data_IF_850704244496
#
_entry.id   IF_850704244496
#
_cell.length_a   1.000
_cell.length_b   1.000
_cell.length_c   1.000
_cell.angle_alpha   90.00
_cell.angle_beta   90.00
_cell.angle_gamma   90.00
#
_symmetry.space_group_name_H-M   'P 1'
#
loop_
_entity.id
_entity.type
_entity.pdbx_description
1 polymer ?
#
# COMPACT_ATOMS: atom_id res chain seq x y z
N UNK A 1 6.11 -0.98 27.22
CA UNK A 1 7.51 -1.02 27.50
C UNK A 1 7.87 -1.36 26.04
N UNK A 2 8.26 0.54 25.36
CA UNK A 2 9.15 0.24 24.44
C UNK A 2 10.69 -0.49 24.50
N UNK A 3 10.86 -1.24 23.48
CA UNK A 3 12.16 -1.45 23.30
C UNK A 3 12.88 -0.83 22.14
N UNK A 4 14.19 0.02 22.59
CA UNK A 4 14.72 1.01 21.76
C UNK A 4 15.73 -0.18 20.92
N UNK A 5 16.27 0.12 19.69
CA UNK A 5 17.42 -0.18 19.33
C UNK A 5 18.39 0.64 18.84
N UNK A 6 19.28 1.26 19.82
CA UNK A 6 19.80 2.48 19.24
C UNK A 6 20.84 2.22 18.03
N UNK A 7 21.49 1.19 17.67
CA UNK A 7 22.44 1.09 16.39
C UNK A 7 21.31 1.03 15.56
N UNK A 8 20.07 0.55 15.51
CA UNK A 8 19.45 0.80 14.14
C UNK A 8 18.72 1.85 13.42
N UNK A 9 17.78 3.04 14.87
CA UNK A 9 17.63 3.78 14.59
C UNK A 9 15.82 3.49 15.11
N UNK A 10 15.69 2.43 15.21
CA UNK A 10 14.28 1.57 15.27
C UNK A 10 13.68 1.63 16.96
N UNK A 11 12.28 1.51 17.18
CA UNK A 11 12.02 1.48 18.12
C UNK A 11 10.91 0.76 18.31
N UNK A 12 10.84 -0.73 18.83
CA UNK A 12 9.42 -1.49 19.13
C UNK A 12 8.07 -0.53 20.01
N UNK A 13 6.92 -0.53 19.42
CA UNK A 13 6.26 0.56 19.99
C UNK A 13 5.06 -0.77 20.50
N UNK A 14 5.07 -1.83 20.52
CA UNK A 14 4.49 -2.95 20.77
C UNK A 14 3.35 -3.63 19.73
N UNK A 15 1.97 -3.92 19.45
CA UNK A 15 1.20 -4.94 18.80
C UNK A 15 1.73 -5.12 17.42
N UNK A 16 3.09 -5.43 17.22
CA UNK A 16 3.39 -5.92 16.12
C UNK A 16 4.20 -4.15 15.64
N UNK A 17 4.52 -3.33 16.16
CA UNK A 17 4.76 -2.41 15.24
C UNK A 17 6.03 -1.37 15.71
N UNK A 18 7.09 -1.19 14.72
CA UNK A 18 8.30 -0.79 14.64
C UNK A 18 8.23 0.13 14.30
N UNK A 19 8.32 1.40 14.97
CA UNK A 19 9.02 2.88 14.16
C UNK A 19 10.41 2.73 14.10
N UNK A 20 10.35 3.26 12.81
CA UNK A 20 11.60 3.80 12.35
C UNK A 20 11.95 5.28 11.70
N UNK A 21 12.79 6.08 11.99
CA UNK A 21 13.28 6.86 11.62
C UNK A 21 14.26 7.51 10.02
N UNK A 22 14.73 5.62 9.76
CA UNK A 22 15.68 6.14 8.65
C UNK A 22 14.88 6.74 7.19
N UNK A 23 15.72 7.17 6.72
CA UNK A 23 15.29 7.79 4.88
C UNK A 23 15.94 6.75 4.32
N UNK A 24 15.55 6.53 2.74
CA UNK A 24 16.62 6.00 1.65
C UNK A 24 17.92 6.71 1.64
N UNK A 25 19.35 6.14 1.44
CA UNK A 25 20.12 6.82 0.99
C UNK A 25 20.74 6.56 -0.14
N UNK A 26 20.29 5.88 -0.80
CA UNK A 26 20.96 5.04 -2.04
C UNK A 26 19.93 5.40 -3.50
N UNK A 27 18.74 5.67 -2.82
CA UNK A 27 17.31 5.54 -3.70
C UNK A 27 16.58 4.45 -3.85
N UNK A 28 15.51 4.34 -4.67
CA UNK A 28 14.80 2.93 -4.65
C UNK A 28 15.24 2.34 -5.69
N UNK A 29 16.30 1.84 -5.89
CA UNK A 29 17.12 0.85 -6.16
C UNK A 29 15.91 -0.42 -6.71
N UNK A 30 16.44 -1.32 -7.32
CA UNK A 30 16.00 -2.39 -8.01
C UNK A 30 14.76 -2.62 -8.47
N UNK A 31 14.40 -2.75 -10.54
CA UNK A 31 13.30 -3.22 -10.67
C UNK A 31 12.99 -4.48 -10.18
N UNK A 32 11.48 -4.22 -9.19
CA UNK A 32 10.85 -5.38 -9.25
C UNK A 32 9.91 -6.37 -10.89
N UNK A 33 10.14 -7.51 -11.16
CA UNK A 33 9.70 -7.99 -12.02
C UNK A 33 8.66 -8.48 -11.68
N UNK A 34 7.11 -8.36 -11.19
CA UNK A 34 6.25 -9.31 -10.86
C UNK A 34 5.95 -10.38 -12.65
N UNK A 35 5.18 -11.77 -11.98
CA UNK A 35 4.63 -12.48 -12.70
C UNK A 35 3.30 -11.93 -12.96
N UNK A 36 3.20 -11.75 -14.65
CA UNK A 36 1.89 -11.38 -14.88
C UNK A 36 1.02 -12.12 -15.14
N UNK A 37 1.46 -13.56 -14.61
CA UNK A 37 0.16 -14.86 -14.66
C UNK A 37 0.63 -15.29 -13.35
N UNK A 38 1.13 -15.35 -12.93
CA UNK A 38 1.06 -15.25 -10.97
C UNK A 38 1.28 -14.25 -10.52
N UNK A 39 0.51 -13.39 -10.36
CA UNK A 39 1.08 -12.26 -9.40
C UNK A 39 0.89 -12.21 -7.81
N UNK A 40 0.18 -13.59 -7.11
CA UNK A 40 0.08 -13.93 -6.14
C UNK A 40 0.76 -15.54 -6.48
N UNK A 41 1.69 -16.22 -5.20
CA UNK A 41 1.94 -17.59 -5.36
C UNK A 41 1.22 -18.13 -4.90
N UNK A 42 0.65 -20.06 -5.39
CA UNK A 42 -0.77 -20.47 -5.34
C UNK A 42 -0.55 -20.61 -3.58
N UNK A 43 0.68 -20.45 -2.44
CA UNK A 43 0.52 -20.76 -1.12
C UNK A 43 -0.12 -19.49 -1.06
N UNK A 44 -0.02 -17.98 -1.13
CA UNK A 44 -0.66 -16.74 -0.68
C UNK A 44 -2.20 -16.98 -1.88
N UNK A 45 -2.65 -17.41 -2.50
CA UNK A 45 -3.86 -17.62 -2.92
C UNK A 45 -4.73 -18.32 -2.02
N UNK A 46 -4.06 -19.48 -1.70
CA UNK A 46 -4.49 -20.81 -0.69
C UNK A 46 -5.01 -19.67 1.00
N UNK A 47 -3.98 -18.90 1.34
CA UNK A 47 -4.53 -18.57 2.49
C UNK A 47 -5.11 -16.95 2.51
N UNK A 48 -5.23 -16.22 1.71
CA UNK A 48 -5.96 -15.80 1.22
C UNK A 48 -7.44 -16.11 0.98
N UNK A 49 -7.46 -16.73 0.59
CA UNK A 49 -8.86 -17.71 0.27
C UNK A 49 -9.01 -17.95 1.89
N UNK A 50 -8.56 -18.73 2.48
CA UNK A 50 -8.80 -19.35 3.72
C UNK A 50 -9.12 -18.48 4.92
N UNK A 51 -8.30 -16.96 4.95
CA UNK A 51 -8.66 -15.95 5.47
C UNK A 51 -10.46 -15.05 5.14
N UNK A 52 -10.76 -14.79 3.62
CA UNK A 52 -11.92 -14.32 2.81
C UNK A 52 -13.02 -15.06 3.95
N UNK A 53 -12.67 -16.74 3.72
CA UNK A 53 -13.72 -17.72 3.89
C UNK A 53 -14.09 -17.63 5.33
N UNK A 54 -12.91 -17.58 6.29
CA UNK A 54 -13.40 -17.55 7.67
C UNK A 54 -13.84 -15.78 8.08
N UNK A 55 -13.40 -14.79 7.21
CA UNK A 55 -14.52 -13.95 8.07
C UNK A 55 -16.03 -14.01 7.37
N UNK A 56 -15.72 -14.19 6.30
CA UNK A 56 -17.46 -14.57 5.79
C UNK A 56 -18.33 -15.06 6.66
N UNK A 57 -18.04 -16.77 7.31
CA UNK A 57 -18.48 -17.63 7.64
C UNK A 57 -18.76 -16.67 9.05
N UNK A 58 -17.84 -16.01 9.88
CA UNK A 58 -17.93 -15.74 10.86
C UNK A 58 -18.77 -14.00 11.10
N UNK A 59 -18.99 -13.37 9.81
CA UNK A 59 -19.57 -12.10 9.94
C UNK A 59 -18.58 -10.60 10.02
N UNK A 60 -17.46 -11.16 9.74
CA UNK A 60 -16.24 -10.24 10.13
C UNK A 60 -16.01 -9.60 8.41
N UNK A 61 -16.41 -8.09 8.53
CA UNK A 61 -15.85 -7.35 7.43
C UNK A 61 -14.32 -7.56 7.18
N UNK A 62 -14.00 -7.90 5.72
CA UNK A 62 -12.70 -8.18 5.31
C UNK A 62 -12.16 -7.24 4.78
N UNK A 63 -11.24 -6.28 4.52
CA UNK A 63 -11.02 -5.33 3.93
C UNK A 63 -9.47 -5.20 3.44
N UNK A 64 -8.95 -5.67 2.03
CA UNK A 64 -7.32 -5.83 1.72
C UNK A 64 -7.28 -4.02 1.14
N UNK A 65 -6.29 -4.70 1.62
CA UNK A 65 -5.01 -3.01 1.02
C UNK A 65 -3.75 -3.02 0.58
N UNK A 66 -2.80 -2.65 0.17
CA UNK A 66 -1.77 -2.09 0.01
C UNK A 66 -1.64 -0.95 0.31
N UNK A 67 -0.23 -0.88 1.48
CA UNK A 67 0.36 1.25 1.98
C UNK A 67 0.83 1.03 0.86
N UNK A 68 0.80 2.53 0.97
CA UNK A 68 1.45 3.39 -0.18
C UNK A 68 2.75 3.19 -0.68
N UNK A 69 3.46 2.92 -1.71
CA UNK A 69 4.34 2.44 -2.53
C UNK A 69 5.10 4.32 -3.00
N UNK A 70 6.05 4.12 -2.98
CA UNK A 70 6.59 5.27 -4.03
C UNK A 70 6.25 4.91 -5.54
N UNK A 71 6.03 6.45 -5.93
CA UNK A 71 5.92 6.43 -7.43
C UNK A 71 6.79 6.02 -8.37
N UNK A 72 8.29 6.21 -8.14
CA UNK A 72 9.04 5.66 -7.98
C UNK A 72 9.37 4.05 -8.44
N UNK A 73 8.91 3.09 -7.70
CA UNK A 73 8.88 1.72 -6.93
C UNK A 73 7.60 1.27 -8.24
N UNK A 74 6.47 2.36 -8.38
CA UNK A 74 5.26 1.57 -9.47
C UNK A 74 6.20 1.30 -10.54
N UNK A 75 6.62 2.71 -10.80
CA UNK A 75 7.30 2.80 -12.56
C UNK A 75 8.18 2.09 -12.85
N UNK A 76 9.21 1.18 -11.40
CA UNK A 76 10.00 0.32 -12.26
C UNK A 76 9.77 -0.65 -11.75
N UNK A 77 8.04 -1.37 -11.65
CA UNK A 77 7.89 -2.38 -10.87
C UNK A 77 6.91 -2.54 -12.28
N UNK A 78 7.76 -3.66 -13.38
CA UNK A 78 7.00 -4.36 -14.47
C UNK A 78 5.29 -5.51 -13.67
N UNK A 79 4.85 -5.39 -14.59
CA UNK A 79 3.20 -6.28 -14.14
C UNK A 79 2.65 -5.69 -13.07
N UNK A 80 3.08 -4.58 -12.00
CA UNK A 80 2.07 -4.31 -11.33
C UNK A 80 0.74 -4.06 -11.21
N UNK A 81 0.33 -3.79 -12.62
CA UNK A 81 -0.94 -3.57 -12.86
C UNK A 81 -1.69 -4.84 -12.88
N UNK A 82 -0.94 -6.28 -13.23
CA UNK A 82 -1.28 -7.41 -13.02
C UNK A 82 -1.89 -7.99 -11.50
N UNK A 83 -0.85 -7.13 -10.56
CA UNK A 83 -1.61 -7.56 -9.17
C UNK A 83 -2.57 -7.40 -8.69
N UNK A 84 -2.82 -5.33 -9.22
CA UNK A 84 -3.98 -5.05 -8.69
C UNK A 84 -5.50 -5.76 -9.20
N UNK A 85 -5.35 -5.62 -10.45
CA UNK A 85 -6.41 -6.13 -11.67
C UNK A 85 -6.50 -7.94 -10.84
N UNK A 86 -5.79 -8.49 -10.52
CA UNK A 86 -5.89 -10.22 -9.68
C UNK A 86 -6.69 -9.22 -8.10
N UNK A 87 -6.05 -8.96 -7.40
CA UNK A 87 -6.55 -8.20 -5.71
C UNK A 87 -8.01 -8.11 -6.54
N UNK A 88 -8.20 -7.30 -7.13
CA UNK A 88 -9.34 -6.97 -7.24
C UNK A 88 -10.32 -7.93 -7.67
N UNK A 89 -10.21 -8.47 -9.05
CA UNK A 89 -11.10 -9.88 -9.37
C UNK A 89 -11.34 -10.63 -8.11
N UNK A 90 -10.46 -10.88 -7.10
CA UNK A 90 -10.49 -11.66 -6.08
C UNK A 90 -11.45 -11.03 -5.17
N UNK A 91 -11.07 -10.20 -5.24
CA UNK A 91 -12.89 -9.29 -4.22
C UNK A 91 -13.87 -9.31 -4.57
N UNK A 92 -14.20 -8.74 -6.18
CA UNK A 92 -15.46 -8.52 -7.11
C UNK A 92 -16.10 -10.22 -6.51
N UNK A 93 -15.47 -11.46 -6.60
CA UNK A 93 -15.82 -13.02 -6.22
C UNK A 93 -16.76 -13.31 -5.03
N UNK A 94 -16.50 -12.04 -4.00
CA UNK A 94 -16.70 -12.09 -2.74
C UNK A 94 -17.67 -11.05 -2.29
N UNK A 95 -19.08 -11.65 -1.87
CA UNK A 95 -19.98 -10.06 -1.33
C UNK A 95 -19.57 -9.11 0.10
N UNK A 96 -19.13 -8.02 -0.10
CA UNK A 96 -18.83 -7.10 0.91
C UNK A 96 -16.51 -7.16 1.15
N UNK A 97 -16.28 -8.09 0.21
CA UNK A 97 -15.15 -8.05 0.39
C UNK A 97 -14.14 -6.47 -0.81
N UNK A 98 -13.22 -5.80 -0.31
CA UNK A 98 -12.64 -4.71 -1.07
C UNK A 98 -11.47 -4.88 -0.98
N UNK A 99 -10.86 -4.59 -2.13
CA UNK A 99 -9.21 -4.01 -2.06
C UNK A 99 -9.16 -2.44 -2.21
N UNK A 100 -8.10 -1.65 -1.39
CA UNK A 100 -7.83 -0.44 -1.79
C UNK A 100 -5.96 -0.34 -1.73
N UNK A 101 -5.47 -0.09 -3.03
CA UNK A 101 -4.19 -0.05 -3.23
C UNK A 101 -3.92 2.08 -3.04
N UNK A 102 -3.56 1.96 -1.61
CA UNK A 102 -2.99 3.10 -1.50
C UNK A 102 -1.86 3.41 -2.46
N UNK A 103 -1.33 3.18 -3.19
CA UNK A 103 -0.24 2.98 -4.37
C UNK A 103 -0.91 4.11 -5.24
N UNK A 104 -2.47 3.67 -5.67
CA UNK A 104 -2.97 4.29 -6.50
C UNK A 104 -4.23 5.31 -5.97
N UNK A 105 -3.69 6.13 -4.61
CA UNK A 105 -4.29 7.20 -4.38
C UNK A 105 -4.43 8.40 -4.97
N UNK A 106 -5.45 8.91 -4.86
CA UNK A 106 -5.98 10.24 -6.04
C UNK A 106 -5.10 11.67 -5.55
N UNK A 107 -5.98 11.45 -4.16
CA UNK A 107 -6.23 12.67 -3.50
C UNK A 107 -4.80 13.34 -2.89
N UNK A 108 -3.84 13.56 -3.92
CA UNK A 108 -2.24 14.10 -3.65
C UNK A 108 -2.31 15.11 -2.11
N UNK A 109 -3.13 15.67 -1.90
CA UNK A 109 -3.27 16.85 -0.75
C UNK A 109 -3.86 16.26 0.35
N UNK A 110 -4.20 14.95 0.51
CA UNK A 110 -4.75 14.65 1.75
C UNK A 110 -3.48 13.34 2.58
N UNK A 111 -2.78 12.95 1.08
CA UNK A 111 -1.61 11.90 1.28
C UNK A 111 -0.62 12.20 0.43
N UNK A 112 0.02 13.70 1.34
CA UNK A 112 1.39 13.99 0.55
C UNK A 112 2.86 13.05 1.35
N UNK A 113 3.07 12.09 0.17
CA UNK A 113 4.42 11.39 0.65
C UNK A 113 5.54 11.42 -0.17
N UNK A 114 6.28 11.67 0.65
CA UNK A 114 7.93 12.31 0.02
C UNK A 114 8.58 11.31 0.41
N UNK A 115 10.21 11.06 -0.44
CA UNK A 115 11.33 10.33 -0.03
C UNK A 115 11.65 10.02 1.61
N UNK A 116 11.39 11.56 2.24
CA UNK A 116 11.73 11.55 3.61
C UNK A 116 10.68 10.84 4.69
N UNK A 117 9.22 10.00 3.71
CA UNK A 117 8.44 9.04 4.59
C UNK A 117 8.74 7.84 4.64
N UNK A 118 9.64 7.73 3.50
CA UNK A 118 9.95 6.13 3.74
C UNK A 118 11.74 5.90 4.44
N UNK A 119 11.28 4.58 4.82
CA UNK A 119 12.92 3.63 5.61
C UNK A 119 13.49 3.54 4.45
N UNK A 120 13.08 2.79 3.66
CA UNK A 120 13.67 2.10 2.13
C UNK A 120 13.07 2.44 0.75
N UNK A 121 12.89 1.51 -0.26
CA UNK A 121 12.61 1.49 -1.42
C UNK A 121 10.92 1.01 -1.14
N UNK A 122 10.59 0.92 -0.14
CA UNK A 122 8.98 0.23 0.01
C UNK A 122 8.50 0.34 0.96
N UNK A 123 9.21 0.78 2.18
CA UNK A 123 8.60 0.93 3.91
C UNK A 123 8.58 1.93 4.07
N UNK A 124 7.37 2.52 4.46
CA UNK A 124 7.12 3.77 5.41
C UNK A 124 8.05 3.89 6.34
N UNK A 125 8.35 5.27 6.77
CA UNK A 125 9.09 5.12 8.30
C UNK A 125 7.90 5.88 9.06
N UNK A 126 8.40 6.21 10.42
CA UNK A 126 7.32 6.50 11.29
C UNK A 126 6.57 7.82 10.86
N UNK A 127 7.00 8.69 10.56
CA UNK A 127 5.98 9.88 9.34
C UNK A 127 5.14 9.59 8.66
N UNK A 128 6.11 8.72 7.38
CA UNK A 128 4.81 8.28 6.44
C UNK A 128 3.99 7.29 7.18
N UNK A 129 4.18 6.37 8.22
CA UNK A 129 3.24 5.43 8.52
C UNK A 129 2.32 6.43 9.56
N UNK A 130 2.51 7.89 10.54
CA UNK A 130 1.46 8.56 10.92
C UNK A 130 0.50 8.83 9.86
N UNK A 131 0.88 9.64 8.55
CA UNK A 131 0.42 10.08 7.79
C UNK A 131 -0.91 9.14 7.22
N UNK A 132 -0.01 7.93 6.44
CA UNK A 132 -0.82 7.03 6.04
C UNK A 132 -2.14 6.66 7.08
N UNK A 133 -1.73 6.77 8.15
CA UNK A 133 -2.52 6.00 9.37
C UNK A 133 -3.74 6.71 9.48
N UNK A 134 -3.69 8.23 8.92
CA UNK A 134 -4.72 9.06 9.26
C UNK A 134 -5.79 9.08 7.90
N UNK A 135 -5.28 8.64 6.54
CA UNK A 135 -5.95 8.63 5.80
C UNK A 135 -6.88 7.12 5.66
N UNK A 136 -6.09 6.23 5.75
CA UNK A 136 -6.55 4.40 6.11
C UNK A 136 -7.71 4.69 7.01
N UNK A 137 -7.20 5.65 8.11
CA UNK A 137 -8.82 5.65 9.58
C UNK A 137 -10.04 5.90 8.95
N UNK A 138 -9.65 7.44 7.64
CA UNK A 138 -10.36 8.34 7.88
C UNK A 138 -11.43 7.41 5.90
N UNK A 139 -10.72 6.78 5.71
CA UNK A 139 -11.08 5.91 4.21
C UNK A 139 -12.10 4.78 4.72
N UNK A 140 -11.74 4.25 6.16
CA UNK A 140 -12.51 2.91 6.69
C UNK A 140 -13.34 3.56 7.66
N UNK A 141 -13.48 4.73 7.67
CA UNK A 141 -14.84 5.58 7.98
C UNK A 141 -15.79 5.91 7.17
N UNK A 142 -15.27 6.59 6.53
CA UNK A 142 -16.60 6.99 5.03
C UNK A 142 -16.86 5.32 4.59
N UNK A 143 -16.15 4.37 4.21
CA UNK A 143 -17.11 2.92 3.79
C UNK A 143 -17.77 2.59 4.59
N UNK A 144 -17.82 2.64 5.75
CA UNK A 144 -18.27 2.18 7.25
C UNK A 144 -19.48 2.89 7.01
N UNK A 145 -19.08 4.34 6.84
CA UNK A 145 -20.14 5.24 6.30
C UNK A 145 -21.75 4.99 5.60
N UNK A 146 -20.98 4.10 4.32
CA UNK A 146 -21.57 3.47 3.21
C UNK A 146 -21.29 4.35 1.90
N UNK A 147 -20.16 5.23 2.19
CA UNK A 147 -19.73 6.55 1.08
C UNK A 147 -19.02 5.17 0.18
N UNK A 148 -19.13 5.79 -1.02
CA UNK A 148 -18.82 5.29 -2.48
C UNK A 148 -16.86 5.57 -2.34
N UNK A 149 -16.06 4.68 -1.53
CA UNK A 149 -14.43 5.03 -1.44
C UNK A 149 -13.92 5.02 -2.51
N UNK A 150 -14.14 4.06 -3.51
CA UNK A 150 -13.78 3.93 -5.17
C UNK A 150 -13.40 5.14 -5.81
N UNK A 151 -13.73 6.05 -5.66
CA UNK A 151 -13.54 7.44 -6.40
C UNK A 151 -12.17 7.95 -5.90
N UNK A 152 -12.04 7.88 -4.65
CA UNK A 152 -10.55 7.98 -3.94
C UNK A 152 -9.45 7.35 -4.87
N UNK A 153 -9.24 6.30 -5.49
CA UNK A 153 -8.55 5.89 -6.27
C UNK A 153 -8.14 6.00 -7.80
N UNK A 154 -7.21 6.03 -8.20
CA UNK A 154 -6.72 5.60 -9.71
C UNK A 154 -7.31 4.07 -10.07
N UNK A 155 -7.84 4.16 -11.40
CA UNK A 155 -8.34 2.85 -11.83
C UNK A 155 -6.75 1.94 -11.85
N UNK A 156 -5.65 2.45 -12.63
CA UNK A 156 -4.79 2.59 -13.27
C UNK A 156 -3.05 2.62 -12.76
N UNK A 157 -2.04 2.16 -13.04
CA UNK A 157 -1.44 2.60 -13.04
C UNK A 157 -0.43 3.36 -13.51
N UNK A 158 -1.43 3.46 -15.21
CA UNK A 158 -0.83 4.86 -15.88
C UNK A 158 -1.71 5.86 -15.95
N UNK A 159 -2.77 5.54 -15.03
CA UNK A 159 -3.46 7.23 -14.54
C UNK A 159 -2.75 7.34 -13.31
N UNK A 160 -2.32 6.52 -12.68
CA UNK A 160 -1.54 6.95 -11.42
C UNK A 160 -0.31 7.91 -11.65
N UNK A 161 0.02 7.57 -12.90
CA UNK A 161 1.91 8.06 -13.15
C UNK A 161 1.78 9.13 -14.32
N UNK A 162 0.53 9.38 -14.50
CA UNK A 162 0.59 10.16 -15.78
C UNK A 162 -0.09 11.27 -15.21
N UNK A 163 -1.49 11.30 -14.36
CA UNK A 163 -2.39 12.17 -13.61
C UNK A 163 -1.84 12.78 -12.39
N UNK A 164 -0.88 12.08 -11.63
CA UNK A 164 -0.41 12.54 -10.34
C UNK A 164 0.66 13.90 -10.47
N UNK A 165 0.76 14.95 -10.05
CA UNK A 165 1.62 16.13 -9.85
C UNK A 165 3.00 15.36 -9.87
N UNK A 166 4.25 16.19 -10.54
CA UNK A 166 5.37 15.56 -11.36
C UNK A 166 6.13 15.59 -9.80
N UNK A 167 5.48 16.52 -8.82
CA UNK A 167 6.18 16.83 -7.03
C UNK A 167 6.41 14.92 -6.71
N UNK A 168 5.07 14.14 -6.77
CA UNK A 168 4.94 12.60 -6.48
C UNK A 168 5.56 11.67 -7.63
N UNK A 169 6.43 11.83 -8.30
CA UNK A 169 7.07 11.49 -9.47
C UNK A 169 8.72 11.77 -9.24
N UNK A 170 8.98 12.78 -8.38
CA UNK A 170 10.19 13.07 -8.02
C UNK A 170 10.97 11.68 -7.98
N UNK A 171 10.33 10.43 -7.06
CA UNK A 171 11.28 9.16 -7.24
C UNK A 171 11.60 8.59 -8.62
N UNK A 172 11.17 8.75 -9.51
CA UNK A 172 11.61 8.32 -10.95
C UNK A 172 13.22 7.99 -11.01
N UNK A 173 13.43 9.47 -10.53
CA UNK A 173 15.41 9.35 -11.41
C UNK A 173 16.38 9.00 -10.22
N UNK A 174 15.84 8.24 -9.45
CA UNK A 174 16.79 7.99 -8.37
C UNK A 174 17.41 6.78 -8.96
N UNK A 175 18.19 7.09 -9.78
CA UNK A 175 19.30 5.80 -9.93
C UNK A 175 20.13 5.65 -9.00
#
# INVERSE_FOLDING_TARGET
AYVSYPDSGEAYCGRGFVYTQGVPKDGFGTLLNLDADAPLSDFGWEYLNKIADFCEENGIRLVLFTAPLPSGYLYNTDNYQSYVDALNTFCAARDGLVYWDFSLWRDWDTLHLTVGDYSDAHHLNGAGADKFTAVLCDTIRRDAAGENVADLFYDTVEDKLTLTPDESILMKDVH
#
